data_IF_797234300161
#
_entry.id   IF_797234300161
#
_cell.length_a   1.000
_cell.length_b   1.000
_cell.length_c   1.000
_cell.angle_alpha   90.00
_cell.angle_beta   90.00
_cell.angle_gamma   90.00
#
_symmetry.space_group_name_H-M   'P 1'
#
loop_
_entity.id
_entity.type
_entity.pdbx_description
1 polymer ?
2 non-polymer ?
3 non-polymer ?
4 water ?
#
# COMPACT_ATOMS: atom_id res chain seq x y z
N UNK A 1 -4.86 -14.18 -2.14
CA UNK A 1 -5.76 -13.72 -1.05
C UNK A 1 -5.16 -12.47 -0.41
N UNK A 2 -6.01 -11.59 0.11
CA UNK A 2 -5.44 -10.42 0.79
C UNK A 2 -4.51 -10.78 1.99
N UNK A 3 -3.55 -9.92 2.25
CA UNK A 3 -2.68 -10.13 3.40
C UNK A 3 -2.31 -8.78 3.95
N UNK A 4 -1.95 -8.77 5.24
CA UNK A 4 -1.62 -7.57 5.92
C UNK A 4 -0.09 -7.31 5.96
N UNK A 5 0.28 -6.07 5.69
CA UNK A 5 1.66 -5.60 5.77
C UNK A 5 1.69 -4.48 6.78
N UNK A 6 2.62 -4.61 7.74
CA UNK A 6 2.72 -3.66 8.85
C UNK A 6 4.01 -2.87 8.68
N UNK A 7 3.87 -1.56 8.39
CA UNK A 7 5.05 -0.74 8.09
C UNK A 7 5.31 0.26 9.18
N UNK A 8 6.59 0.47 9.43
CA UNK A 8 7.09 1.53 10.30
C UNK A 8 7.92 2.48 9.44
N UNK A 9 7.56 3.77 9.42
CA UNK A 9 8.14 4.70 8.50
C UNK A 9 9.62 4.90 8.77
N UNK A 10 10.40 5.05 7.69
CA UNK A 10 11.78 5.53 7.79
C UNK A 10 11.90 7.03 7.66
N UNK A 11 13.14 7.51 7.52
CA UNK A 11 13.37 8.92 7.65
C UNK A 11 12.84 9.57 6.41
N UNK A 12 13.03 8.93 5.31
CA UNK A 12 12.56 9.53 4.08
C UNK A 12 11.06 9.29 3.92
N UNK A 13 10.53 8.22 4.51
CA UNK A 13 9.27 7.68 4.02
C UNK A 13 9.16 6.20 4.25
N UNK A 14 8.12 5.63 3.71
CA UNK A 14 7.91 4.19 3.72
C UNK A 14 8.70 3.47 2.63
N UNK A 15 8.88 4.13 1.50
CA UNK A 15 9.54 3.60 0.36
C UNK A 15 8.67 2.84 -0.61
N UNK A 16 7.46 3.33 -0.86
CA UNK A 16 6.69 2.78 -1.96
C UNK A 16 5.98 3.87 -2.70
N UNK A 17 5.63 3.51 -3.92
CA UNK A 17 4.84 4.35 -4.83
C UNK A 17 3.47 3.88 -5.03
N UNK A 18 2.53 4.78 -4.74
CA UNK A 18 1.17 4.46 -4.93
C UNK A 18 0.70 5.07 -6.25
N UNK A 19 0.05 4.27 -7.04
CA UNK A 19 -0.41 4.75 -8.36
C UNK A 19 -1.85 4.41 -8.50
N UNK A 20 -2.63 5.43 -8.84
CA UNK A 20 -4.06 5.26 -8.90
C UNK A 20 -4.48 5.14 -10.34
N UNK A 21 -5.49 4.32 -10.54
CA UNK A 21 -6.14 4.12 -11.85
C UNK A 21 -7.31 5.12 -11.95
N UNK A 25 -11.94 2.70 -8.74
CA UNK A 25 -10.88 2.34 -9.70
C UNK A 25 -9.65 1.50 -9.19
N UNK A 26 -9.14 1.85 -8.02
CA UNK A 26 -8.11 1.05 -7.38
C UNK A 26 -6.80 1.74 -7.28
N UNK A 27 -6.06 1.43 -6.20
CA UNK A 27 -4.76 1.98 -5.96
C UNK A 27 -3.81 0.80 -5.88
N UNK A 28 -2.66 0.94 -6.55
CA UNK A 28 -1.70 -0.14 -6.72
C UNK A 28 -0.35 0.30 -6.23
N UNK A 29 0.43 -0.66 -5.77
CA UNK A 29 1.77 -0.33 -5.35
C UNK A 29 2.62 -0.49 -6.59
N UNK A 30 3.10 0.60 -7.16
CA UNK A 30 3.79 0.53 -8.43
C UNK A 30 5.27 0.18 -8.28
N UNK A 31 5.84 0.55 -7.15
CA UNK A 31 7.25 0.36 -6.88
C UNK A 31 7.46 0.24 -5.35
N UNK A 32 8.36 -0.66 -4.97
CA UNK A 32 8.84 -0.74 -3.62
C UNK A 32 10.36 -0.52 -3.69
N UNK A 33 10.84 0.44 -2.90
CA UNK A 33 12.25 0.79 -2.91
C UNK A 33 13.08 -0.28 -2.21
N UNK A 34 14.15 -0.74 -2.86
CA UNK A 34 15.04 -1.68 -2.21
C UNK A 34 15.53 -1.21 -0.89
N UNK A 35 15.55 -2.12 0.08
CA UNK A 35 15.99 -1.82 1.42
C UNK A 35 15.13 -0.98 2.32
N UNK A 36 13.94 -0.69 1.84
CA UNK A 36 13.02 0.17 2.58
C UNK A 36 12.14 -0.52 3.59
N UNK A 37 11.51 0.26 4.48
CA UNK A 37 10.46 -0.27 5.31
C UNK A 37 9.36 -1.05 4.55
N UNK A 38 8.95 -0.57 3.38
CA UNK A 38 8.02 -1.29 2.59
C UNK A 38 8.52 -2.66 2.22
N UNK A 39 9.78 -2.76 1.82
CA UNK A 39 10.33 -4.04 1.44
C UNK A 39 10.41 -4.96 2.63
N UNK A 40 10.79 -4.41 3.78
CA UNK A 40 10.90 -5.19 5.01
C UNK A 40 9.60 -5.79 5.49
N UNK A 41 8.55 -5.02 5.23
CA UNK A 41 7.17 -5.44 5.52
C UNK A 41 6.58 -6.42 4.52
N UNK A 42 7.31 -6.67 3.46
CA UNK A 42 6.93 -7.57 2.37
C UNK A 42 5.80 -7.05 1.49
N UNK A 43 5.74 -5.74 1.34
CA UNK A 43 4.91 -5.15 0.33
C UNK A 43 5.54 -5.46 -1.04
N UNK A 44 4.71 -5.70 -2.07
CA UNK A 44 5.24 -6.08 -3.37
C UNK A 44 4.66 -5.18 -4.47
N UNK A 45 5.49 -4.84 -5.45
CA UNK A 45 4.99 -4.12 -6.61
C UNK A 45 3.91 -4.92 -7.29
N UNK A 46 2.86 -4.23 -7.68
CA UNK A 46 1.66 -4.93 -8.23
C UNK A 46 0.50 -5.22 -7.32
N UNK A 47 0.77 -5.08 -6.03
CA UNK A 47 -0.23 -5.28 -4.99
C UNK A 47 -1.31 -4.20 -5.19
N UNK A 48 -2.56 -4.63 -5.04
CA UNK A 48 -3.69 -3.68 -4.96
C UNK A 48 -4.04 -3.45 -3.47
N UNK A 49 -4.23 -2.19 -3.15
CA UNK A 49 -4.50 -1.80 -1.79
C UNK A 49 -5.99 -1.92 -1.50
N UNK A 50 -6.34 -2.73 -0.51
CA UNK A 50 -7.78 -2.98 -0.15
C UNK A 50 -8.22 -2.26 1.12
N UNK A 51 -7.38 -2.22 2.15
CA UNK A 51 -7.63 -1.47 3.36
C UNK A 51 -6.37 -0.72 3.82
N UNK A 52 -6.60 0.40 4.49
CA UNK A 52 -5.56 1.19 5.15
C UNK A 52 -6.01 1.36 6.61
N UNK A 53 -5.21 0.90 7.54
CA UNK A 53 -5.50 1.00 8.95
C UNK A 53 -6.88 0.46 9.28
N UNK A 54 -7.20 -0.65 8.67
CA UNK A 54 -8.46 -1.37 8.96
C UNK A 54 -9.68 -0.84 8.29
N UNK A 55 -9.57 0.11 7.38
CA UNK A 55 -10.69 0.72 6.67
C UNK A 55 -10.58 0.42 5.18
N UNK A 56 -11.65 -0.14 4.61
CA UNK A 56 -11.71 -0.44 3.21
C UNK A 56 -11.62 0.81 2.37
N UNK A 57 -10.75 0.80 1.36
CA UNK A 57 -10.49 1.99 0.54
C UNK A 57 -10.88 1.76 -0.90
N UNK A 58 -11.48 0.62 -1.16
CA UNK A 58 -11.89 0.34 -2.53
C UNK A 58 -13.01 1.36 -2.88
N UNK A 59 -12.85 2.03 -4.00
CA UNK A 59 -13.75 3.11 -4.39
C UNK A 59 -13.24 4.53 -4.08
N UNK A 60 -12.32 4.68 -3.11
CA UNK A 60 -11.90 6.03 -2.73
C UNK A 60 -10.95 6.61 -3.75
N UNK A 61 -10.76 7.93 -3.74
CA UNK A 61 -9.87 8.54 -4.67
C UNK A 61 -8.43 8.31 -4.23
N UNK A 62 -7.49 8.60 -5.10
CA UNK A 62 -6.07 8.49 -4.78
C UNK A 62 -5.69 9.38 -3.61
N UNK A 63 -6.18 10.62 -3.63
CA UNK A 63 -5.90 11.57 -2.60
C UNK A 63 -6.45 11.06 -1.23
N UNK A 64 -7.67 10.52 -1.23
CA UNK A 64 -8.24 9.98 0.01
C UNK A 64 -7.36 8.91 0.61
N UNK A 65 -6.90 8.00 -0.23
CA UNK A 65 -6.10 6.88 0.24
C UNK A 65 -4.74 7.37 0.77
N UNK A 66 -4.12 8.28 0.05
CA UNK A 66 -2.85 8.85 0.52
C UNK A 66 -3.05 9.52 1.88
N UNK A 67 -4.15 10.26 2.05
CA UNK A 67 -4.46 10.86 3.34
C UNK A 67 -4.63 9.85 4.45
N UNK A 68 -5.24 8.71 4.16
CA UNK A 68 -5.38 7.66 5.13
C UNK A 68 -4.02 7.09 5.54
N UNK A 69 -3.12 6.90 4.58
CA UNK A 69 -1.78 6.41 4.87
C UNK A 69 -1.04 7.40 5.75
N UNK A 70 -1.21 8.70 5.53
CA UNK A 70 -0.53 9.72 6.32
C UNK A 70 -1.12 9.94 7.72
N UNK A 71 -2.27 9.34 7.99
CA UNK A 71 -3.08 9.77 9.11
C UNK A 71 -2.48 9.47 10.47
N UNK A 72 -1.77 8.36 10.61
CA UNK A 72 -1.11 7.97 11.82
C UNK A 72 0.34 8.16 11.54
N UNK A 73 0.93 9.13 12.23
CA UNK A 73 2.30 9.45 12.00
C UNK A 73 3.18 8.23 12.26
N UNK A 74 4.03 7.91 11.29
CA UNK A 74 5.09 6.92 11.56
C UNK A 74 4.80 5.43 11.34
N UNK A 75 3.51 5.06 11.25
CA UNK A 75 3.15 3.68 10.98
C UNK A 75 1.87 3.59 10.18
N UNK A 76 1.76 2.50 9.43
CA UNK A 76 0.59 2.22 8.66
C UNK A 76 0.46 0.71 8.51
N UNK A 77 -0.79 0.24 8.40
CA UNK A 77 -1.03 -1.17 8.07
C UNK A 77 -1.88 -1.28 6.85
N UNK A 78 -1.36 -2.05 5.92
CA UNK A 78 -1.96 -2.11 4.58
C UNK A 78 -2.42 -3.54 4.28
N UNK A 79 -3.73 -3.69 4.01
CA UNK A 79 -4.29 -4.97 3.55
C UNK A 79 -4.23 -4.90 2.04
N UNK A 80 -3.43 -5.80 1.45
CA UNK A 80 -3.17 -5.79 0.03
C UNK A 80 -3.43 -7.14 -0.58
N UNK A 81 -3.69 -7.13 -1.88
CA UNK A 81 -3.90 -8.38 -2.66
C UNK A 81 -3.04 -8.31 -3.93
N UNK A 82 -2.23 -9.32 -4.16
CA UNK A 82 -1.41 -9.36 -5.37
C UNK A 82 -2.15 -10.24 -6.36
N UNK A 83 -2.66 -9.61 -7.39
CA UNK A 83 -3.31 -10.26 -8.51
C UNK A 83 -2.28 -10.65 -9.57
N UNK A 84 -2.19 -11.91 -9.89
CA UNK A 84 -1.29 -12.33 -10.90
C UNK A 84 -2.08 -13.17 -11.91
N UNK A 85 -3.42 -13.17 -11.88
CA UNK A 85 -4.22 -13.89 -12.89
C UNK A 85 -5.33 -13.06 -13.41
N UNK A 86 -5.41 -12.98 -14.76
CA UNK A 86 -6.42 -12.19 -15.33
C UNK A 86 -6.78 -12.88 -16.61
N UNK A 87 -8.08 -13.08 -16.80
CA UNK A 87 -8.57 -13.52 -18.09
C UNK A 87 -9.01 -12.30 -18.84
N UNK A 88 -8.53 -12.21 -20.06
CA UNK A 88 -8.86 -11.13 -20.91
C UNK A 88 -9.44 -11.53 -22.25
X LIG B 1 1.25 -1.85 -10.42
X LIG B 1 0.79 -0.29 -11.02
X LIG B 1 0.51 0.72 -11.43
X LIG C 1 -0.57 1.14 12.13
X LIG C 1 -1.24 -0.04 12.57
X LIG C 1 -1.61 2.23 12.26
X LIG C 1 -1.81 2.54 13.66
#
# INVERSE_FOLDING_TARGET
MPRLCRLVRGEQGYGFHLHGEKGRRGQFIRRVEPGSPAEAAALRAGDRLVEVNGVNVEGETHHQVVQRIKAVEGQTRLLVVDQEDTSV
SCN S C N
EDO C1 O1 C2 O2
#
